data_IF_309868017309
#
_entry.id   IF_309868017309
#
_cell.length_a   1.000
_cell.length_b   1.000
_cell.length_c   1.000
_cell.angle_alpha   90.00
_cell.angle_beta   90.00
_cell.angle_gamma   90.00
#
_symmetry.space_group_name_H-M   'P 1'
#
loop_
_entity.id
_entity.type
_entity.pdbx_description
1 polymer ?
#
# COMPACT_ATOMS: atom_id res chain seq x y z
N UNK A 1 32.26 -16.04 -57.15
CA UNK A 1 30.74 -15.18 -56.56
C UNK A 1 29.55 -16.14 -56.29
N UNK A 2 29.61 -16.41 -55.15
CA UNK A 2 28.23 -17.74 -54.54
C UNK A 2 27.18 -16.66 -54.24
N UNK A 3 26.23 -15.94 -55.02
CA UNK A 3 25.17 -16.03 -55.21
C UNK A 3 24.18 -16.60 -54.16
N UNK A 4 23.85 -17.17 -52.98
CA UNK A 4 23.78 -18.54 -52.37
C UNK A 4 21.73 -18.42 -52.19
N UNK A 5 21.05 -18.86 -53.19
CA UNK A 5 19.50 -18.80 -52.48
C UNK A 5 19.00 -19.67 -51.60
N UNK A 6 19.12 -18.36 -50.78
CA UNK A 6 18.26 -18.20 -49.98
C UNK A 6 17.05 -19.01 -49.88
N UNK A 7 16.35 -20.27 -49.88
CA UNK A 7 15.27 -21.03 -49.72
C UNK A 7 14.57 -20.19 -48.84
N UNK A 8 13.28 -20.21 -49.30
CA UNK A 8 11.79 -19.93 -48.94
C UNK A 8 11.46 -19.98 -47.11
N UNK A 9 12.33 -21.87 -47.25
CA UNK A 9 12.06 -22.25 -45.59
C UNK A 9 12.89 -21.58 -44.50
N UNK A 10 14.31 -20.84 -45.09
CA UNK A 10 15.48 -20.21 -44.14
C UNK A 10 14.46 -18.61 -43.44
N UNK A 11 13.73 -18.24 -44.62
CA UNK A 11 13.29 -16.98 -43.92
C UNK A 11 11.94 -17.26 -43.23
N UNK A 12 11.26 -18.12 -43.50
CA UNK A 12 10.11 -18.48 -43.12
C UNK A 12 10.66 -19.07 -41.71
N UNK A 13 11.78 -19.90 -41.24
CA UNK A 13 12.42 -20.46 -39.88
C UNK A 13 12.71 -19.58 -39.12
N UNK A 14 13.63 -17.93 -40.22
CA UNK A 14 13.80 -17.05 -39.26
C UNK A 14 12.84 -16.14 -38.42
N UNK A 15 11.63 -16.23 -39.38
CA UNK A 15 10.79 -15.27 -38.83
C UNK A 15 9.96 -16.45 -37.21
N UNK A 16 9.68 -17.24 -37.82
CA UNK A 16 9.08 -17.89 -36.41
C UNK A 16 10.01 -18.48 -35.27
N UNK A 17 11.16 -18.37 -35.40
CA UNK A 17 12.52 -18.15 -34.55
C UNK A 17 12.77 -17.01 -33.71
N UNK A 18 12.19 -15.67 -34.65
CA UNK A 18 11.77 -14.36 -34.01
C UNK A 18 10.79 -14.12 -33.46
N UNK A 19 9.63 -14.64 -33.60
CA UNK A 19 8.17 -14.70 -32.93
C UNK A 19 8.19 -15.12 -32.20
N UNK A 20 8.86 -16.86 -32.11
CA UNK A 20 8.86 -17.65 -30.48
C UNK A 20 9.19 -16.69 -29.57
N UNK A 21 10.17 -16.14 -30.09
CA UNK A 21 11.54 -15.68 -29.00
C UNK A 21 10.44 -13.96 -28.36
N UNK A 22 10.01 -13.59 -29.27
CA UNK A 22 9.28 -11.89 -29.03
C UNK A 22 8.21 -12.59 -27.76
N UNK A 23 7.60 -13.70 -28.25
CA UNK A 23 6.33 -14.49 -27.49
C UNK A 23 6.90 -14.61 -25.88
N UNK A 24 7.83 -15.45 -26.32
CA UNK A 24 8.45 -15.89 -24.48
C UNK A 24 8.84 -14.90 -23.90
N UNK A 25 9.27 -13.49 -24.34
CA UNK A 25 9.68 -12.02 -23.38
C UNK A 25 8.73 -11.69 -23.13
N UNK A 26 7.75 -11.53 -23.94
CA UNK A 26 6.80 -11.16 -23.49
C UNK A 26 5.63 -11.52 -22.38
N UNK A 27 5.54 -13.03 -22.76
CA UNK A 27 5.11 -14.00 -21.49
C UNK A 27 5.59 -13.65 -20.39
N UNK A 28 6.88 -13.90 -20.06
CA UNK A 28 8.02 -13.94 -19.10
C UNK A 28 7.81 -12.51 -18.38
N UNK A 29 7.57 -11.19 -19.29
CA UNK A 29 7.39 -9.70 -18.70
C UNK A 29 6.29 -9.66 -18.23
N UNK A 30 4.97 -10.17 -18.95
CA UNK A 30 3.48 -10.30 -18.31
C UNK A 30 3.41 -11.19 -16.81
N UNK A 31 3.86 -12.09 -17.44
CA UNK A 31 3.73 -12.76 -15.99
C UNK A 31 4.58 -12.31 -13.88
N UNK A 32 6.19 -12.20 -15.12
CA UNK A 32 6.43 -11.17 -13.39
C UNK A 32 5.37 -9.83 -13.54
N UNK A 33 5.19 -8.69 -14.38
CA UNK A 33 4.24 -8.02 -13.60
C UNK A 33 3.08 -8.78 -13.04
N UNK A 34 2.46 -9.78 -13.32
CA UNK A 34 1.51 -10.48 -12.90
C UNK A 34 1.49 -11.01 -11.27
N UNK A 35 2.48 -11.37 -11.42
CA UNK A 35 3.19 -11.90 -9.68
C UNK A 35 3.65 -10.37 -8.79
N UNK A 36 4.24 -9.55 -9.66
CA UNK A 36 4.15 -8.43 -8.66
C UNK A 36 3.44 -7.26 -8.12
N UNK A 37 2.00 -7.65 -9.07
CA UNK A 37 0.90 -7.10 -9.00
C UNK A 37 0.09 -7.63 -7.93
N UNK A 38 0.42 -9.09 -7.42
CA UNK A 38 -0.19 -9.51 -6.56
C UNK A 38 0.32 -9.40 -4.91
N UNK A 39 1.52 -8.93 -5.22
CA UNK A 39 2.29 -8.69 -4.06
C UNK A 39 2.13 -7.37 -3.17
N UNK A 40 1.72 -7.10 -2.17
CA UNK A 40 1.19 -6.38 -0.96
C UNK A 40 2.15 -5.22 -1.07
N UNK A 41 1.67 -3.80 -1.63
CA UNK A 41 2.55 -2.64 -1.99
C UNK A 41 1.92 -1.59 -0.81
N UNK A 42 3.07 -1.04 0.19
CA UNK A 42 2.45 -0.42 1.05
C UNK A 42 2.75 1.12 0.59
N UNK A 43 1.75 1.54 0.66
CA UNK A 43 1.08 3.03 0.35
C UNK A 43 1.13 3.64 1.46
N UNK A 44 1.20 3.39 2.87
CA UNK A 44 1.43 4.35 4.13
C UNK A 44 1.96 5.44 4.40
N UNK A 45 2.80 5.97 4.01
CA UNK A 45 3.43 7.29 4.40
C UNK A 45 2.85 7.75 3.40
N UNK A 46 2.21 7.84 2.34
CA UNK A 46 1.51 8.87 1.81
C UNK A 46 -0.23 9.02 2.45
N UNK A 47 -0.69 8.12 3.03
CA UNK A 47 -1.72 8.21 3.85
C UNK A 47 -1.55 8.94 5.63
N UNK A 48 -0.36 8.55 5.81
CA UNK A 48 0.07 9.41 7.15
C UNK A 48 0.22 10.65 6.87
N UNK A 49 1.08 11.00 5.80
CA UNK A 49 0.94 12.56 5.27
C UNK A 49 -0.29 13.22 4.88
N UNK A 50 -1.19 12.64 4.70
CA UNK A 50 -2.08 13.33 4.53
C UNK A 50 -3.53 13.58 5.41
N UNK A 51 -2.73 12.40 6.37
CA UNK A 51 -4.03 12.92 7.60
C UNK A 51 -3.55 14.45 8.32
N UNK A 52 -1.70 13.78 8.52
CA UNK A 52 -1.16 15.34 9.31
C UNK A 52 -1.28 16.77 8.04
N UNK A 53 -1.30 16.17 7.19
CA UNK A 53 -1.44 17.74 6.32
C UNK A 53 -3.18 18.21 6.49
N UNK A 54 -4.53 17.31 6.64
CA UNK A 54 -5.28 17.88 6.86
C UNK A 54 -5.32 18.18 8.58
N UNK A 55 -5.09 17.48 9.54
CA UNK A 55 -4.97 18.05 10.71
C UNK A 55 -4.40 19.77 10.79
N UNK A 56 -3.18 19.93 9.93
CA UNK A 56 -2.47 21.40 10.12
C UNK A 56 -3.77 22.26 9.27
N UNK A 57 -4.47 21.68 8.59
CA UNK A 57 -5.06 22.62 7.61
C UNK A 57 -6.53 23.40 8.39
N UNK A 58 -7.01 21.97 9.38
CA UNK A 58 -8.50 22.20 9.94
C UNK A 58 -8.15 22.05 11.74
N UNK A 59 -6.87 21.55 12.08
CA UNK A 59 -7.30 21.59 13.52
C UNK A 59 -7.43 20.42 14.35
N UNK A 60 -8.07 19.48 13.43
CA UNK A 60 -8.48 18.42 13.45
C UNK A 60 -8.32 17.08 12.85
N UNK A 61 -8.50 15.48 13.01
CA UNK A 61 -8.34 14.64 12.41
C UNK A 61 -9.50 14.15 11.78
N UNK A 62 -9.36 13.98 10.33
CA UNK A 62 -10.67 13.42 9.82
C UNK A 62 -11.24 12.19 10.59
N UNK A 63 -12.35 11.95 9.98
CA UNK A 63 -13.57 10.84 10.27
C UNK A 63 -13.38 10.19 9.57
N UNK A 64 -13.03 9.97 8.19
CA UNK A 64 -13.23 9.47 7.15
C UNK A 64 -12.12 9.89 6.04
N UNK A 65 -11.55 8.99 5.13
CA UNK A 65 -10.93 9.00 4.26
C UNK A 65 -11.23 9.98 2.93
N UNK A 66 -12.42 9.95 2.66
CA UNK A 66 -13.46 10.83 2.26
C UNK A 66 -12.88 12.14 2.25
N UNK A 67 -13.27 12.87 3.72
CA UNK A 67 -12.82 14.30 4.16
C UNK A 67 -11.66 14.48 3.27
N UNK A 68 -10.41 13.89 3.72
CA UNK A 68 -9.28 13.78 2.85
C UNK A 68 -9.11 14.14 1.25
N UNK A 69 -9.89 12.97 0.84
CA UNK A 69 -10.07 12.88 -0.86
C UNK A 69 -10.55 14.10 -1.52
N UNK A 70 -11.44 14.56 -0.68
CA UNK A 70 -12.26 15.90 -1.04
C UNK A 70 -11.64 17.20 -0.72
N UNK A 71 -11.23 17.08 0.52
CA UNK A 71 -10.35 18.70 1.46
C UNK A 71 -9.04 19.02 1.10
N UNK A 72 -7.89 17.59 1.34
CA UNK A 72 -6.69 17.67 0.54
C UNK A 72 -6.79 17.71 -0.83
N UNK A 73 -6.56 16.39 -0.99
CA UNK A 73 -6.29 16.27 -2.58
C UNK A 73 -7.29 16.33 -3.74
N UNK A 74 -8.55 17.23 -3.36
CA UNK A 74 -8.84 18.00 -4.24
C UNK A 74 -9.37 17.08 -6.00
N UNK A 75 -9.24 16.26 -5.65
CA UNK A 75 -10.00 15.11 -6.69
C UNK A 75 -10.49 13.56 -5.79
N UNK A 76 -11.68 13.07 -6.72
CA UNK A 76 -11.81 12.13 -6.40
C UNK A 76 -11.02 10.94 -6.62
N UNK A 77 -10.52 10.00 -5.43
CA UNK A 77 -9.31 8.98 -5.80
C UNK A 77 -10.49 7.59 -6.13
N UNK A 78 -10.31 6.77 -6.85
CA UNK A 78 -10.98 5.97 -7.89
C UNK A 78 -10.41 4.75 -6.39
N UNK A 79 -9.96 4.90 -5.40
CA UNK A 79 -10.21 4.24 -4.34
C UNK A 79 -11.56 3.61 -3.69
N UNK A 80 -12.06 2.37 -4.28
CA UNK A 80 -13.06 2.25 -3.38
C UNK A 80 -13.36 2.42 -2.22
N UNK A 81 -14.08 3.33 -1.24
CA UNK A 81 -13.89 3.50 0.06
C UNK A 81 -15.41 2.67 0.15
N UNK A 82 -14.65 1.68 1.34
CA UNK A 82 -15.83 0.77 2.43
C UNK A 82 -16.17 1.66 3.56
N UNK A 83 -16.89 0.66 5.02
CA UNK A 83 -17.15 1.24 6.18
C UNK A 83 -17.45 3.04 6.47
N UNK A 84 -18.55 3.21 5.31
CA UNK A 84 -18.97 4.63 5.47
C UNK A 84 -18.08 5.46 4.95
N UNK A 85 -17.07 5.44 4.17
CA UNK A 85 -15.80 6.37 3.82
C UNK A 85 -14.42 5.90 4.84
N UNK A 86 -14.40 5.42 5.74
CA UNK A 86 -13.69 4.93 7.12
C UNK A 86 -12.41 4.12 6.68
N UNK A 87 -12.78 3.21 4.86
CA UNK A 87 -11.89 2.27 4.79
C UNK A 87 -11.82 2.93 3.32
N UNK A 88 -11.05 2.18 2.75
CA UNK A 88 -10.43 2.01 1.53
C UNK A 88 -9.46 0.72 1.05
N UNK A 89 -9.47 -0.18 -0.33
CA UNK A 89 -8.22 -0.67 -0.55
C UNK A 89 -7.89 -0.20 -1.50
N UNK A 90 -6.22 -0.65 -1.46
CA UNK A 90 -5.29 -0.18 -2.66
C UNK A 90 -4.05 -0.73 -2.69
N UNK A 91 -3.48 -1.29 -3.58
CA UNK A 91 -2.24 -2.30 -3.79
C UNK A 91 -2.26 -3.51 -3.18
N UNK A 92 -3.28 -3.87 -2.59
CA UNK A 92 -3.33 -5.50 -2.18
C UNK A 92 -3.17 -4.96 -0.26
N UNK A 93 -3.42 -3.72 -0.03
CA UNK A 93 -4.01 -3.45 1.23
C UNK A 93 -4.88 -2.66 1.36
N UNK A 94 -5.48 -2.93 2.42
CA UNK A 94 -6.74 -2.52 2.98
C UNK A 94 -6.43 -1.95 4.20
N UNK A 95 -6.92 -0.55 3.99
CA UNK A 95 -6.53 0.79 5.36
C UNK A 95 -7.82 1.05 5.81
N UNK A 96 -7.92 1.12 7.14
CA UNK A 96 -8.89 1.38 7.87
C UNK A 96 -8.10 2.45 9.22
N UNK A 97 -9.28 3.53 9.03
CA UNK A 97 -9.01 5.17 9.89
C UNK A 97 -10.36 4.65 10.95
N UNK A 98 -9.71 5.22 12.28
CA UNK A 98 -10.69 5.55 13.22
C UNK A 98 -9.95 6.76 13.90
N UNK A 99 -10.87 8.00 13.99
CA UNK A 99 -10.72 8.90 14.67
C UNK A 99 -11.02 8.94 16.49
N UNK A 100 -10.00 8.99 17.04
CA UNK A 100 -9.96 8.46 18.54
C UNK A 100 -10.63 9.60 19.13
N UNK A 101 -9.89 11.03 19.10
CA UNK A 101 -10.16 12.24 19.28
C UNK A 101 -9.81 12.79 18.22
N UNK A 102 -9.87 14.79 18.60
CA UNK A 102 -9.55 15.33 17.58
C UNK A 102 -8.07 15.62 17.34
N UNK A 103 -7.08 15.42 18.18
CA UNK A 103 -5.93 15.17 17.85
C UNK A 103 -4.82 13.82 17.95
N UNK A 104 -5.77 12.58 17.63
CA UNK A 104 -5.17 11.49 17.19
C UNK A 104 -6.43 10.72 16.51
N UNK A 105 -5.84 9.96 15.59
CA UNK A 105 -6.13 9.20 14.87
C UNK A 105 -5.43 7.92 14.67
N UNK A 106 -5.92 6.76 14.51
CA UNK A 106 -5.24 5.16 14.48
C UNK A 106 -5.45 4.68 12.83
N UNK A 107 -5.16 4.11 12.26
CA UNK A 107 -4.63 3.68 10.64
C UNK A 107 -3.80 2.26 11.12
N UNK A 108 -5.25 1.31 10.51
CA UNK A 108 -4.57 -0.10 9.92
C UNK A 108 -4.14 0.06 8.56
N UNK A 109 -3.15 -0.39 8.18
CA UNK A 109 -2.60 -1.25 7.03
C UNK A 109 -2.77 -2.61 6.64
N UNK A 110 -3.24 -3.13 6.10
CA UNK A 110 -3.74 -5.33 6.21
C UNK A 110 -3.25 -5.37 4.95
N UNK A 111 -2.30 -6.07 4.63
CA UNK A 111 -2.35 -7.05 3.33
C UNK A 111 -3.48 -7.86 3.22
N UNK A 112 -3.83 -8.07 2.05
CA UNK A 112 -5.10 -8.57 1.56
C UNK A 112 -5.12 -9.13 0.17
N UNK A 113 -5.61 -10.10 -0.44
CA UNK A 113 -5.37 -10.81 -1.55
C UNK A 113 -4.21 -12.45 -1.38
N UNK A 114 -4.16 -12.98 -2.53
CA UNK A 114 -3.76 -13.98 -2.74
C UNK A 114 -2.60 -14.52 -1.85
N UNK A 115 -1.54 -13.49 -2.19
CA UNK A 115 -0.20 -13.30 -1.15
C UNK A 115 -0.06 -12.21 -0.35
N UNK A 116 -1.70 -12.39 0.89
CA UNK A 116 -1.58 -11.55 1.58
C UNK A 116 -0.42 -12.19 2.68
N UNK A 117 0.02 -13.54 2.87
CA UNK A 117 0.62 -13.75 4.06
C UNK A 117 2.05 -13.37 4.21
N UNK A 118 2.79 -12.82 2.43
CA UNK A 118 4.06 -12.11 2.22
C UNK A 118 3.98 -10.89 2.11
N UNK A 119 2.91 -10.34 3.09
CA UNK A 119 2.68 -9.18 3.41
C UNK A 119 2.76 -9.00 5.18
N UNK A 120 2.63 -7.42 5.32
CA UNK A 120 3.41 -7.47 6.84
C UNK A 120 2.14 -6.30 7.91
N UNK A 121 1.42 -6.57 8.49
CA UNK A 121 0.52 -5.80 9.14
C UNK A 121 0.72 -4.45 9.72
N UNK A 122 0.12 -3.59 9.48
CA UNK A 122 0.39 -2.28 10.33
C UNK A 122 -0.53 -1.82 11.30
N UNK A 123 -0.20 -1.49 12.27
CA UNK A 123 -0.80 -0.27 13.01
C UNK A 123 -0.52 0.85 13.54
N UNK A 124 -0.83 2.02 13.38
CA UNK A 124 -0.15 3.63 13.25
C UNK A 124 -1.26 4.27 13.94
N UNK A 125 -0.44 5.01 15.15
CA UNK A 125 -1.11 5.84 16.16
C UNK A 125 -0.68 7.76 15.36
N UNK A 126 -1.57 8.20 14.77
CA UNK A 126 -0.98 9.37 14.47
C UNK A 126 -1.23 10.28 15.35
N UNK A 127 0.01 11.23 15.66
CA UNK A 127 -0.89 12.63 16.45
C UNK A 127 0.02 13.52 15.50
N UNK A 128 -0.32 14.77 15.71
CA UNK A 128 -0.18 16.37 14.79
C UNK A 128 1.49 16.10 15.18
N UNK A 129 2.33 15.80 16.01
CA UNK A 129 3.84 15.64 16.21
C UNK A 129 4.69 14.34 16.48
N UNK A 130 3.51 13.42 16.68
CA UNK A 130 4.01 12.29 16.44
C UNK A 130 3.23 11.27 15.99
N UNK A 131 4.12 10.20 15.31
CA UNK A 131 3.66 9.09 14.80
C UNK A 131 3.77 7.75 15.72
N UNK A 132 3.25 6.72 16.26
CA UNK A 132 4.00 5.52 16.90
C UNK A 132 3.33 5.03 15.81
N UNK A 133 3.92 3.66 15.45
CA UNK A 133 4.40 2.41 14.40
C UNK A 133 4.29 1.16 15.01
N UNK A 134 3.26 0.24 14.97
CA UNK A 134 3.77 -1.04 14.87
C UNK A 134 3.47 -2.13 13.82
N UNK A 135 3.88 -3.03 13.72
CA UNK A 135 4.26 -4.04 12.52
C UNK A 135 4.37 -5.23 13.01
N UNK A 136 4.02 -6.75 12.31
CA UNK A 136 3.79 -7.66 12.68
C UNK A 136 3.35 -8.85 11.13
N UNK A 137 3.12 -9.91 11.08
CA UNK A 137 2.77 -10.74 10.15
C UNK A 137 1.29 -10.11 9.51
N UNK A 138 1.02 -10.89 8.49
CA UNK A 138 -0.19 -10.57 7.94
C UNK A 138 -0.96 -11.13 8.68
N UNK A 139 -2.26 -10.07 9.19
CA UNK A 139 -2.96 -10.44 10.31
C UNK A 139 -4.77 -10.59 9.08
N UNK A 140 -5.28 -11.59 9.72
CA UNK A 140 -6.72 -11.60 8.67
C UNK A 140 -7.80 -10.30 9.09
N UNK A 141 -8.16 -9.74 8.19
CA UNK A 141 -9.07 -8.61 8.13
C UNK A 141 -10.41 -8.66 8.87
N UNK A 142 -10.80 -10.13 9.34
CA UNK A 142 -12.10 -10.68 10.40
C UNK A 142 -11.45 -10.48 11.72
N UNK A 143 -10.22 -10.95 12.03
CA UNK A 143 -9.43 -10.51 12.99
C UNK A 143 -9.21 -8.71 13.41
N UNK A 144 -9.28 -7.98 12.76
CA UNK A 144 -9.29 -6.54 12.95
C UNK A 144 -10.40 -5.79 12.88
N UNK A 145 -11.44 -6.21 12.09
CA UNK A 145 -12.80 -5.58 12.69
C UNK A 145 -13.15 -5.68 13.65
N UNK A 146 -13.19 -7.02 14.34
CA UNK A 146 -13.37 -7.14 15.51
C UNK A 146 -12.76 -6.33 16.48
N UNK A 147 -11.34 -5.70 16.32
CA UNK A 147 -10.81 -4.92 17.17
C UNK A 147 -10.93 -3.18 17.14
N UNK A 148 -12.41 -2.89 16.38
CA UNK A 148 -12.80 -1.55 16.24
C UNK A 148 -11.95 -0.44 16.68
N UNK A 149 -11.35 -0.17 15.59
CA UNK A 149 -11.03 0.83 15.06
C UNK A 149 -9.37 1.04 16.46
N UNK A 150 -9.41 0.99 17.39
CA UNK A 150 -8.70 2.13 18.31
C UNK A 150 -8.50 0.56 19.28
N UNK A 151 -7.78 -0.27 19.48
CA UNK A 151 -7.71 -0.93 19.92
C UNK A 151 -6.82 -0.88 21.63
N UNK A 152 -6.66 -1.73 22.53
CA UNK A 152 -6.15 -1.19 23.83
C UNK A 152 -4.53 -1.60 23.54
N UNK A 153 -3.67 -1.22 24.14
CA UNK A 153 -2.23 -2.05 23.93
C UNK A 153 -2.01 -3.51 24.31
N UNK A 154 -2.98 -3.99 25.33
CA UNK A 154 -3.19 -5.37 24.98
C UNK A 154 -3.67 -6.22 24.29
N UNK A 155 -4.94 -5.68 23.59
CA UNK A 155 -5.36 -5.99 22.53
C UNK A 155 -4.24 -6.33 20.76
N UNK A 156 -3.48 -4.98 20.89
CA UNK A 156 -2.46 -5.16 20.15
C UNK A 156 -1.09 -6.39 20.52
N UNK A 157 -0.69 -6.37 21.73
CA UNK A 157 0.38 -7.22 22.59
C UNK A 157 -0.76 -8.86 21.42
N UNK A 158 -1.89 -8.84 21.50
CA UNK A 158 -2.38 -10.10 21.42
C UNK A 158 -2.68 -10.57 19.95
N UNK A 159 -2.37 -9.07 18.89
CA UNK A 159 -1.95 -9.53 17.43
C UNK A 159 -0.63 -9.70 17.37
N UNK A 160 0.37 -9.82 18.38
CA UNK A 160 1.88 -9.85 18.03
C UNK A 160 2.45 -9.09 17.19
N UNK A 161 1.69 -7.77 16.92
CA UNK A 161 2.69 -6.93 16.97
C UNK A 161 3.47 -5.97 17.52
N UNK A 162 4.67 -5.77 16.93
CA UNK A 162 5.31 -5.05 17.67
C UNK A 162 5.97 -3.56 17.94
N UNK A 163 5.34 -2.77 18.56
CA UNK A 163 6.25 -1.53 18.64
C UNK A 163 7.79 -1.18 17.78
N UNK A 164 7.12 -0.40 17.00
CA UNK A 164 8.41 -0.20 16.19
C UNK A 164 9.17 1.17 16.53
N UNK A 165 10.66 1.72 16.67
CA UNK A 165 11.46 3.10 17.48
C UNK A 165 10.93 3.74 16.55
N UNK A 166 10.05 4.95 17.29
CA UNK A 166 9.88 6.45 16.73
C UNK A 166 11.10 6.90 16.20
N UNK A 167 10.89 7.55 14.91
CA UNK A 167 11.99 7.93 14.60
C UNK A 167 12.37 9.57 15.09
N UNK A 168 13.42 10.38 16.04
CA UNK A 168 13.17 10.99 16.64
C UNK A 168 13.41 12.33 15.57
N UNK A 169 12.14 13.13 15.65
CA UNK A 169 12.48 14.35 15.20
C UNK A 169 13.60 14.97 14.49
N UNK A 170 14.88 14.50 13.88
CA UNK A 170 15.69 15.11 13.58
C UNK A 170 15.21 16.65 13.59
N UNK A 171 15.77 17.32 13.90
CA UNK A 171 15.92 19.10 13.64
C UNK A 171 16.87 19.27 12.08
N UNK A 172 15.79 19.96 11.29
CA UNK A 172 16.33 20.11 9.80
C UNK A 172 17.58 20.35 9.73
N UNK A 173 18.61 19.61 8.91
CA UNK A 173 19.98 20.23 8.39
C UNK A 173 20.49 18.41 7.45
N UNK A 174 19.87 18.44 6.07
CA UNK A 174 20.17 16.82 4.98
C UNK A 174 18.47 16.53 5.14
N UNK A 175 18.16 16.68 3.72
CA UNK A 175 17.38 15.87 2.74
C UNK A 175 17.52 14.60 3.22
N UNK A 176 16.39 14.08 3.23
CA UNK A 176 15.90 12.47 3.04
C UNK A 176 14.50 12.43 2.45
N UNK A 177 14.24 11.70 0.97
CA UNK A 177 13.24 11.76 1.17
C UNK A 177 12.12 10.54 2.01
N UNK A 178 10.74 10.60 1.75
CA UNK A 178 9.41 10.18 1.56
C UNK A 178 9.00 10.05 0.71
#
# INVERSE_FOLDING_TARGET
MIKGKLKITHIVLGVLVVAATAAFIVSGVWASQQEAAELPQIGLNRVVKDLRLYHKKFGRFPATFQDIQVRVRKRPSSDRLGDAGRSFTKDNYYYLLSAVDPHAATLWAIPIGDKYKEGTSYFIVVRPTTVEQWKGAALDIDEIALLRGNPTPAQLAHTGLTKQPTPALKKRGGLFSF
#
